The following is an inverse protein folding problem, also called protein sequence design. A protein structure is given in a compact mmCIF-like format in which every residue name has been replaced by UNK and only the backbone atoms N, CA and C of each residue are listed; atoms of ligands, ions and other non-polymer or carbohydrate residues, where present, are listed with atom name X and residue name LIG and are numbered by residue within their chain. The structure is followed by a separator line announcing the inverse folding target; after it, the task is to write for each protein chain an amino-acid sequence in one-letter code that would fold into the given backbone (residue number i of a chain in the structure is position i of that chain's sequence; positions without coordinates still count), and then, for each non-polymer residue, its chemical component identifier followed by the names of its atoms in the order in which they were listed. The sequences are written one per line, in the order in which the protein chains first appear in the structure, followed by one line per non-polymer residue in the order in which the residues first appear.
data_IF_215463087654
#
_entry.id   IF_215463087654
#
_cell.length_a   1.000
_cell.length_b   1.000
_cell.length_c   1.000
_cell.angle_alpha   90.00
_cell.angle_beta   90.00
_cell.angle_gamma   90.00
#
_symmetry.space_group_name_H-M   'P 1'
#
loop_
_entity.id
_entity.type
_entity.pdbx_description
1 polymer ?
#
# COMPACT_ATOMS: atom_id res chain seq x y z
N UNK A 1 -4.47 15.35 -7.44
CA UNK A 1 -3.33 15.62 -7.76
C UNK A 1 -2.39 13.72 -7.12
N UNK A 2 -1.85 13.82 -8.40
CA UNK A 2 -0.82 12.62 -7.94
C UNK A 2 0.52 12.81 -7.30
N UNK A 3 0.41 12.99 -6.12
CA UNK A 3 1.41 13.13 -5.25
C UNK A 3 2.58 12.13 -5.69
N UNK A 4 4.07 12.17 -5.85
CA UNK A 4 5.13 10.99 -5.92
C UNK A 4 5.08 10.72 -4.96
N UNK A 5 5.50 8.90 -4.19
CA UNK A 5 5.77 8.45 -3.46
C UNK A 5 7.21 8.55 -3.25
N UNK A 6 7.36 8.98 -1.67
CA UNK A 6 8.79 8.73 -1.09
C UNK A 6 9.30 7.34 -1.58
N UNK A 7 10.29 6.97 -1.10
CA UNK A 7 11.33 5.96 -1.37
C UNK A 7 10.61 4.72 -0.19
N UNK A 8 10.62 5.29 0.91
CA UNK A 8 9.74 3.87 1.94
C UNK A 8 8.44 3.97 1.31
N UNK A 9 7.72 4.90 1.02
CA UNK A 9 6.56 4.48 0.45
C UNK A 9 6.19 3.79 -1.06
N UNK A 10 7.32 3.40 -1.35
CA UNK A 10 6.91 2.69 -3.23
C UNK A 10 7.84 1.51 -2.37
N UNK A 11 8.36 1.61 -1.27
CA UNK A 11 9.16 0.09 -0.69
C UNK A 11 7.63 -0.80 -0.08
N UNK A 12 7.20 0.05 0.82
CA UNK A 12 5.90 -0.65 1.24
C UNK A 12 4.63 -1.10 0.03
N UNK A 13 4.80 -0.16 -0.72
CA UNK A 13 3.63 -0.89 -2.10
C UNK A 13 4.22 -1.56 -2.55
N UNK A 14 5.83 -2.05 -2.56
CA UNK A 14 6.31 -3.47 -3.83
C UNK A 14 6.20 -4.36 -2.67
N UNK A 15 6.22 -4.30 -1.48
CA UNK A 15 6.08 -5.00 -0.70
C UNK A 15 5.36 -6.70 -1.46
N UNK A 16 6.10 -7.76 -1.71
CA UNK A 16 5.49 -8.75 -2.30
C UNK A 16 4.54 -10.30 -1.77
N UNK A 17 5.53 -10.97 -0.31
CA UNK A 17 5.24 -11.66 0.39
C UNK A 17 5.64 -11.72 1.87
N UNK A 18 4.57 -12.62 2.41
CA UNK A 18 5.22 -12.30 3.90
C UNK A 18 4.19 -11.38 4.59
N UNK A 19 4.20 -10.97 5.99
CA UNK A 19 3.86 -10.10 6.97
C UNK A 19 4.80 -8.55 6.82
N UNK A 20 4.28 -7.39 6.58
CA UNK A 20 5.12 -6.62 6.78
C UNK A 20 4.11 -5.73 7.94
N UNK A 21 5.35 -4.95 8.85
CA UNK A 21 4.79 -3.65 9.74
C UNK A 21 5.28 -2.81 9.32
N UNK A 22 4.51 -1.42 9.51
CA UNK A 22 4.59 0.05 9.08
C UNK A 22 4.50 0.46 10.01
N UNK A 23 5.36 1.20 11.00
CA UNK A 23 5.27 2.45 11.79
C UNK A 23 5.16 3.57 11.16
N UNK A 24 3.89 4.21 11.68
CA UNK A 24 3.95 5.80 10.49
C UNK A 24 3.43 6.65 11.74
N UNK A 25 3.99 7.90 11.26
CA UNK A 25 3.24 9.25 12.29
C UNK A 25 2.09 9.65 11.59
N UNK A 26 1.56 10.58 12.14
CA UNK A 26 0.13 11.39 11.60
C UNK A 26 0.57 11.90 10.22
N UNK A 27 0.01 12.39 9.75
CA UNK A 27 0.10 12.81 8.26
C UNK A 27 1.21 12.30 7.39
N UNK A 28 1.58 10.92 7.47
CA UNK A 28 2.62 10.80 6.76
C UNK A 28 2.26 9.78 5.20
N UNK A 29 0.93 9.77 5.46
CA UNK A 29 -0.03 9.09 3.68
C UNK A 29 -0.53 8.27 3.75
N UNK A 30 -0.20 7.48 5.79
CA UNK A 30 -0.73 5.56 5.41
C UNK A 30 -1.97 5.10 4.63
N UNK A 31 -2.76 5.82 4.86
CA UNK A 31 -4.24 6.22 3.55
C UNK A 31 -3.64 6.12 2.39
N UNK A 32 -2.52 6.86 1.59
CA UNK A 32 -2.46 6.49 0.62
C UNK A 32 -1.30 5.44 0.16
N UNK A 33 -0.19 5.37 0.85
CA UNK A 33 -0.14 3.90 0.58
C UNK A 33 -0.88 2.44 0.87
N UNK A 34 -1.30 2.61 1.43
CA UNK A 34 -2.81 1.16 1.81
C UNK A 34 -3.41 1.44 -0.28
N UNK A 35 -3.98 2.71 -0.38
CA UNK A 35 -4.87 2.71 -1.60
C UNK A 35 -3.75 2.30 -2.88
N UNK A 36 -2.75 3.05 -2.96
CA UNK A 36 -1.62 2.77 -3.89
C UNK A 36 -0.86 0.82 -4.06
N UNK A 37 -1.24 0.25 -2.61
CA UNK A 37 -0.62 -1.19 -2.60
C UNK A 37 -1.61 -1.85 -3.06
N UNK A 38 -3.34 -1.57 -2.64
CA UNK A 38 -4.22 -2.40 -3.21
C UNK A 38 -4.09 -1.81 -4.82
N UNK A 39 -4.34 -0.71 -5.24
CA UNK A 39 -4.14 -0.77 -6.77
C UNK A 39 -3.07 -1.57 -7.56
N UNK A 40 -1.63 -1.64 -7.09
CA UNK A 40 -0.75 -2.66 -7.33
C UNK A 40 -0.85 -4.05 -7.39
N UNK A 41 -1.65 -4.42 -6.29
CA UNK A 41 -1.93 -5.93 -5.94
C UNK A 41 -2.87 -6.47 -7.05
N UNK A 42 -3.96 -5.40 -7.42
CA UNK A 42 -5.28 -5.35 -8.46
C UNK A 42 -4.37 -5.67 -9.81
N UNK A 43 -3.77 -4.81 -9.94
CA UNK A 43 -2.92 -4.62 -11.44
C UNK A 43 -1.76 -5.49 -11.75
N UNK A 44 -1.44 -6.44 -10.62
CA UNK A 44 -0.52 -7.68 -10.50
C UNK A 44 -1.35 -8.63 -10.45
N UNK A 45 -2.64 -9.02 -10.56
CA UNK A 45 -3.81 -10.06 -10.47
C UNK A 45 -4.09 -10.77 -9.77
N UNK A 46 -4.12 -9.87 -8.74
CA UNK A 46 -4.81 -10.45 -7.16
C UNK A 46 -6.13 -10.41 -6.82
N UNK A 47 -6.99 -11.09 -6.72
CA UNK A 47 -8.35 -10.89 -7.27
C UNK A 47 -8.81 -10.06 -5.97
N UNK A 48 -9.59 -9.03 -6.41
CA UNK A 48 -9.83 -7.69 -5.84
C UNK A 48 -10.51 -8.29 -4.15
N UNK A 49 -11.42 -9.54 -4.32
CA UNK A 49 -12.25 -9.78 -3.64
C UNK A 49 -11.66 -11.24 -2.44
N UNK A 50 -10.09 -11.07 -2.35
CA UNK A 50 -9.44 -11.60 -1.77
C UNK A 50 -8.66 -10.72 -0.77
N UNK A 51 -9.12 -9.57 -0.76
CA UNK A 51 -8.47 -8.02 -0.42
C UNK A 51 -9.13 -7.70 0.66
N UNK A 52 -8.90 -7.93 2.31
CA UNK A 52 -10.22 -7.19 3.17
C UNK A 52 -8.70 -6.16 3.62
N UNK A 53 -9.63 -5.05 3.82
CA UNK A 53 -8.91 -4.09 4.42
C UNK A 53 -10.19 -3.42 5.74
N UNK A 54 -9.07 -3.26 6.93
CA UNK A 54 -9.61 -3.33 8.42
C UNK A 54 -8.83 -1.76 8.88
N UNK A 55 -10.32 -0.84 9.30
CA UNK A 55 -9.86 0.59 9.63
C UNK A 55 -10.27 0.97 11.23
#
# INVERSE_FOLDING_TARGET
MTKRLTWEQKSIVSHDTGHALVKAVPGSGKTTILVKRVERLVKTGTDPRSILILM
#
